data_IF_238183564652
#
_entry.id   IF_238183564652
#
_cell.length_a   1.000
_cell.length_b   1.000
_cell.length_c   1.000
_cell.angle_alpha   90.00
_cell.angle_beta   90.00
_cell.angle_gamma   90.00
#
_symmetry.space_group_name_H-M   'P 1'
#
loop_
_entity.id
_entity.type
_entity.pdbx_description
1 polymer ?
#
# COMPACT_ATOMS: atom_id res chain seq x y z
N UNK A 1 64.63 -21.94 5.81
CA UNK A 1 63.10 -23.13 5.87
C UNK A 1 62.04 -22.39 6.68
N UNK A 2 61.20 -21.22 6.43
CA UNK A 2 60.13 -20.92 6.90
C UNK A 2 59.20 -20.16 5.88
N UNK A 3 59.37 -19.76 4.48
CA UNK A 3 58.34 -19.28 3.60
C UNK A 3 57.19 -19.76 3.09
N UNK A 4 57.33 -21.16 3.07
CA UNK A 4 56.16 -22.11 2.69
C UNK A 4 55.14 -21.92 3.60
N UNK A 5 54.93 -21.71 5.23
CA UNK A 5 54.04 -21.34 5.89
C UNK A 5 53.63 -20.16 5.87
N UNK A 6 54.36 -19.10 5.64
CA UNK A 6 54.11 -17.54 5.52
C UNK A 6 52.91 -17.64 4.14
N UNK A 7 53.63 -18.51 3.30
CA UNK A 7 52.94 -18.34 1.87
C UNK A 7 51.59 -19.14 1.97
N UNK A 8 51.31 -20.49 2.69
CA UNK A 8 50.58 -20.53 2.74
C UNK A 8 48.73 -20.28 3.78
N UNK A 9 49.58 -19.38 5.20
CA UNK A 9 48.60 -18.36 5.19
C UNK A 9 48.57 -17.29 4.91
N UNK A 10 48.89 -16.52 4.20
CA UNK A 10 48.52 -15.72 3.07
C UNK A 10 47.62 -16.27 1.72
N UNK A 11 47.48 -17.32 1.04
CA UNK A 11 46.74 -17.83 0.53
C UNK A 11 45.00 -18.30 1.08
N UNK A 12 45.17 -18.61 2.61
CA UNK A 12 44.05 -18.52 3.26
C UNK A 12 43.46 -17.75 3.83
N UNK A 13 44.26 -16.48 3.91
CA UNK A 13 43.66 -15.37 4.36
C UNK A 13 43.43 -14.57 2.98
N UNK A 14 43.62 -14.70 1.61
CA UNK A 14 43.05 -14.32 0.25
C UNK A 14 41.59 -15.23 -0.06
N UNK A 15 41.86 -16.32 0.20
CA UNK A 15 40.52 -17.29 0.53
C UNK A 15 39.06 -16.90 1.11
N UNK A 16 39.68 -16.34 2.22
CA UNK A 16 39.29 -15.88 3.36
C UNK A 16 38.39 -14.85 3.21
N UNK A 17 39.08 -13.57 2.40
CA UNK A 17 38.89 -12.29 2.39
C UNK A 17 37.72 -12.16 1.33
N UNK A 18 38.45 -13.32 0.00
CA UNK A 18 37.21 -13.35 -1.93
C UNK A 18 35.88 -13.91 -0.95
N UNK A 19 36.43 -14.73 0.17
CA UNK A 19 34.80 -15.26 0.79
C UNK A 19 34.22 -14.62 1.17
N UNK A 20 34.18 -13.11 2.22
CA UNK A 20 33.46 -12.02 2.34
C UNK A 20 33.33 -11.11 1.43
N UNK A 21 33.39 -10.80 0.10
CA UNK A 21 33.30 -9.90 -0.68
C UNK A 21 32.59 -10.90 -1.44
N UNK A 22 32.53 -11.99 -1.13
CA UNK A 22 31.44 -13.03 -2.25
C UNK A 22 30.33 -12.88 -1.78
N UNK A 23 30.24 -13.34 -0.33
CA UNK A 23 29.31 -12.68 1.02
C UNK A 23 28.40 -11.51 0.74
N UNK A 24 29.18 -10.51 0.72
CA UNK A 24 28.76 -9.56 0.99
C UNK A 24 27.65 -9.04 -0.74
N UNK A 25 28.67 -9.28 -1.87
CA UNK A 25 27.79 -9.01 -3.05
C UNK A 25 26.59 -10.13 -3.02
N UNK A 26 26.04 -10.72 -2.41
CA UNK A 26 24.83 -11.61 -2.53
C UNK A 26 23.70 -10.90 -1.20
N UNK A 27 24.64 -10.78 -0.48
CA UNK A 27 23.80 -10.18 0.97
C UNK A 27 22.85 -9.05 0.73
N UNK A 28 23.76 -8.17 -0.37
CA UNK A 28 23.09 -6.43 0.23
C UNK A 28 21.87 -6.33 -0.39
N UNK A 29 22.16 -6.87 -1.84
CA UNK A 29 21.00 -7.15 -2.62
C UNK A 29 19.43 -8.30 -2.22
N UNK A 30 20.23 -8.69 -1.45
CA UNK A 30 19.00 -9.63 -0.97
C UNK A 30 18.33 -9.17 -0.02
N UNK A 31 19.11 -8.31 1.11
CA UNK A 31 18.54 -7.70 2.00
C UNK A 31 17.19 -6.34 1.23
N UNK A 32 18.28 -5.97 0.03
CA UNK A 32 17.59 -4.91 -0.37
C UNK A 32 15.75 -5.02 -0.57
N UNK A 33 16.08 -6.87 -1.69
CA UNK A 33 15.36 -6.97 -2.22
C UNK A 33 14.09 -7.04 -1.21
N UNK A 34 14.73 -7.88 0.26
CA UNK A 34 13.47 -8.25 1.54
C UNK A 34 12.96 -7.30 2.01
N UNK A 35 13.55 -5.34 1.98
CA UNK A 35 13.19 -4.61 2.79
C UNK A 35 11.84 -4.16 1.76
N UNK A 36 12.00 -4.30 0.23
CA UNK A 36 11.16 -3.86 -0.64
C UNK A 36 9.77 -5.00 -0.82
N UNK A 37 9.91 -5.85 -0.82
CA UNK A 37 8.66 -6.61 -0.59
C UNK A 37 8.11 -6.59 0.74
N UNK A 38 9.18 -5.99 1.68
CA UNK A 38 7.89 -5.89 3.55
C UNK A 38 7.58 -4.80 3.06
N UNK A 39 8.09 -3.79 2.69
CA UNK A 39 7.47 -2.23 2.16
C UNK A 39 5.86 -2.10 1.41
N UNK A 40 6.15 -3.45 0.51
CA UNK A 40 5.08 -3.18 -0.72
C UNK A 40 3.69 -4.05 -0.02
N UNK A 41 4.52 -5.14 1.17
CA UNK A 41 2.96 -5.40 1.83
C UNK A 41 2.79 -4.56 2.60
N UNK A 42 3.40 -4.20 3.40
CA UNK A 42 2.95 -3.05 4.41
C UNK A 42 1.90 -1.78 3.79
N UNK A 43 2.29 -1.29 2.61
CA UNK A 43 1.17 -0.48 1.54
C UNK A 43 0.61 -0.70 0.78
N UNK A 44 0.04 -2.48 0.64
CA UNK A 44 -0.94 -3.22 0.29
C UNK A 44 -2.20 -3.49 1.59
N UNK A 45 -1.29 -3.66 2.70
CA UNK A 45 -2.02 -4.11 3.95
C UNK A 45 -3.02 -2.57 4.67
N UNK A 46 -1.97 -1.52 4.09
CA UNK A 46 -2.59 0.06 5.10
C UNK A 46 -3.61 0.53 4.08
N UNK A 47 -3.48 -0.06 2.59
CA UNK A 47 -4.81 0.54 1.69
C UNK A 47 -5.71 -0.10 1.84
N UNK A 48 -5.32 -1.32 2.12
CA UNK A 48 -6.63 -2.24 2.56
C UNK A 48 -7.61 -1.93 3.93
N UNK A 49 -6.78 -1.79 4.74
CA UNK A 49 -7.30 -1.02 6.30
C UNK A 49 -8.31 0.31 5.78
N UNK A 50 -7.47 1.03 5.01
CA UNK A 50 -8.08 2.24 4.86
C UNK A 50 -9.58 2.10 3.90
N UNK A 51 -9.10 1.44 2.76
CA UNK A 51 -9.80 0.90 2.15
C UNK A 51 -11.57 0.48 2.93
N UNK A 52 -11.27 -0.46 3.71
CA UNK A 52 -12.29 -0.93 4.63
C UNK A 52 -12.88 0.05 5.67
N UNK A 53 -12.23 0.70 5.89
CA UNK A 53 -12.77 2.15 6.99
C UNK A 53 -13.77 2.56 5.92
N UNK A 54 -13.50 3.37 4.87
CA UNK A 54 -14.22 3.85 3.55
C UNK A 54 -15.43 2.99 3.76
N UNK A 55 -15.41 1.71 3.06
CA UNK A 55 -16.42 0.87 3.02
C UNK A 55 -17.56 0.97 3.83
N UNK A 56 -17.00 1.02 5.26
CA UNK A 56 -17.29 1.36 6.98
C UNK A 56 -18.52 2.24 7.19
N UNK A 57 -17.58 3.59 6.59
CA UNK A 57 -18.31 5.00 6.42
C UNK A 57 -19.70 4.77 5.88
N UNK A 58 -18.95 4.00 4.56
CA UNK A 58 -20.41 3.90 3.36
C UNK A 58 -21.68 3.38 3.86
N UNK A 59 -21.28 2.32 4.31
CA UNK A 59 -22.52 1.29 5.13
C UNK A 59 -23.54 2.00 6.31
N UNK A 60 -22.38 3.17 7.00
CA UNK A 60 -23.60 3.64 7.99
C UNK A 60 -23.98 5.03 7.88
N UNK A 61 -23.41 5.83 6.51
CA UNK A 61 -24.09 6.78 6.11
C UNK A 61 -25.52 6.17 5.24
N UNK A 62 -25.36 4.61 4.63
CA UNK A 62 -26.42 3.85 3.81
C UNK A 62 -27.18 3.35 5.10
N UNK A 63 -27.04 3.18 6.07
CA UNK A 63 -27.63 2.73 7.13
C UNK A 63 -28.53 4.06 8.13
N UNK A 64 -28.00 5.23 8.70
CA UNK A 64 -28.37 6.22 8.96
C UNK A 64 -29.41 6.72 8.04
N UNK A 65 -29.05 6.52 6.76
CA UNK A 65 -30.35 7.05 5.84
C UNK A 65 -30.06 9.01 5.07
N UNK A 66 -30.67 8.87 4.84
CA UNK A 66 -31.27 10.79 3.72
C UNK A 66 -30.70 11.66 4.94
N UNK A 67 -29.63 12.52 4.69
CA UNK A 67 -29.39 13.69 6.21
C UNK A 67 -27.59 13.21 6.69
N UNK A 68 -27.34 12.25 6.25
CA UNK A 68 -26.28 11.66 6.94
C UNK A 68 -25.39 11.88 6.69
N UNK A 69 -24.24 12.43 7.61
CA UNK A 69 -22.63 12.67 6.91
C UNK A 69 -21.65 11.93 7.83
N UNK A 70 -20.68 11.41 6.98
CA UNK A 70 -19.78 10.74 7.43
C UNK A 70 -17.93 11.86 6.86
N UNK A 71 -17.08 11.94 7.93
CA UNK A 71 -15.88 12.61 7.39
C UNK A 71 -14.79 11.14 7.96
N UNK A 72 -14.23 10.52 7.30
CA UNK A 72 -13.11 9.69 7.15
C UNK A 72 -11.24 10.42 6.94
N UNK A 73 -10.96 10.07 7.78
CA UNK A 73 -9.61 10.71 7.09
C UNK A 73 -8.82 8.85 6.69
N UNK A 74 -7.84 9.03 5.62
CA UNK A 74 -6.95 8.03 5.17
C UNK A 74 -5.66 8.23 5.20
N UNK A 75 -4.74 7.86 5.44
CA UNK A 75 -3.45 7.99 4.92
C UNK A 75 -2.64 6.68 4.33
N UNK A 76 -2.37 7.53 3.23
CA UNK A 76 -1.61 6.86 1.87
C UNK A 76 -0.53 6.99 2.30
N UNK A 77 0.20 6.22 1.88
CA UNK A 77 1.74 5.71 1.45
C UNK A 77 2.24 6.28 0.12
N UNK A 78 1.08 6.11 -1.07
CA UNK A 78 1.66 6.48 -2.25
C UNK A 78 0.28 7.05 -2.81
N UNK A 79 0.48 7.90 -3.95
CA UNK A 79 -1.12 8.61 -4.43
C UNK A 79 -1.52 7.25 -5.34
N UNK A 80 -3.10 7.33 -4.95
CA UNK A 80 -3.90 6.36 -5.87
C UNK A 80 -5.14 6.83 -6.42
N UNK A 81 -5.69 6.56 -7.38
CA UNK A 81 -6.38 6.65 -8.11
C UNK A 81 -7.96 5.57 -7.38
N UNK A 82 -9.03 5.94 -6.51
CA UNK A 82 -9.29 5.33 -6.11
C UNK A 82 -10.94 5.26 -6.99
N UNK A 83 -11.16 4.17 -7.72
CA UNK A 83 -12.41 3.82 -8.14
C UNK A 83 -13.40 3.28 -7.28
N UNK A 84 -14.81 4.76 -7.31
CA UNK A 84 -15.75 4.16 -6.82
C UNK A 84 -17.33 3.80 -7.34
N UNK A 85 -17.42 2.46 -7.16
CA UNK A 85 -18.70 1.83 -8.12
C UNK A 85 -19.70 1.30 -7.01
N UNK A 86 -20.91 1.24 -7.65
CA UNK A 86 -21.93 1.20 -6.82
C UNK A 86 -22.05 0.07 -5.72
N UNK A 87 -21.18 -0.71 -5.93
CA UNK A 87 -21.21 -2.06 -5.03
C UNK A 87 -19.27 -2.44 -4.20
N UNK A 88 -18.83 -1.38 -5.04
CA UNK A 88 -17.27 -1.78 -4.54
C UNK A 88 -16.22 -0.48 -4.81
N UNK A 89 -15.70 -0.15 -3.78
CA UNK A 89 -14.38 0.18 -3.81
C UNK A 89 -13.06 0.03 -4.19
N UNK A 90 -12.39 0.28 -5.17
CA UNK A 90 -11.38 -0.24 -5.52
C UNK A 90 -9.70 0.60 -5.78
N UNK A 91 -8.49 0.35 -5.24
CA UNK A 91 -7.50 1.19 -5.47
C UNK A 91 -6.42 0.68 -6.30
N UNK A 92 -5.70 0.97 -7.18
CA UNK A 92 -4.75 -0.06 -7.87
C UNK A 92 -3.45 1.38 -6.82
N UNK A 93 -2.33 0.07 -6.71
CA UNK A 93 -1.11 -0.07 -6.18
C UNK A 93 -0.12 -0.34 -6.89
N UNK A 94 0.29 0.81 -7.42
CA UNK A 94 1.74 0.09 -8.11
C UNK A 94 2.58 -0.16 -7.25
N UNK A 95 3.21 -1.94 -7.48
CA UNK A 95 4.12 -1.67 -6.76
C UNK A 95 5.62 -2.02 -6.93
N UNK A 96 6.70 -1.87 -6.21
CA UNK A 96 8.18 -1.83 -6.43
C UNK A 96 8.39 -2.73 -8.01
N UNK A 97 8.02 -4.11 -8.23
CA UNK A 97 8.25 -4.80 -9.31
C UNK A 97 7.67 -4.05 -10.89
N UNK A 98 7.02 -2.99 -10.27
CA UNK A 98 6.15 -2.52 -11.86
C UNK A 98 4.46 -3.50 -11.31
N UNK A 99 4.23 -4.60 -11.07
CA UNK A 99 2.80 -4.88 -10.89
C UNK A 99 2.08 -3.77 -10.41
N UNK A 100 0.98 -4.17 -10.56
CA UNK A 100 0.12 -3.18 -10.10
C UNK A 100 -1.28 -4.08 -9.25
N UNK A 101 -1.37 -3.90 -7.91
CA UNK A 101 -1.99 -4.88 -7.39
C UNK A 101 -3.36 -4.17 -6.87
N UNK A 102 -4.71 -4.61 -7.68
CA UNK A 102 -5.80 -4.01 -7.64
C UNK A 102 -7.05 -4.64 -6.14
N UNK A 103 -6.72 -3.64 -4.67
CA UNK A 103 -7.50 -4.49 -3.70
C UNK A 103 -9.18 -4.08 -4.37
N UNK A 104 -10.15 -4.72 -3.87
CA UNK A 104 -11.37 -4.63 -4.22
C UNK A 104 -12.03 -5.05 -3.05
N UNK A 105 -12.87 -3.93 -2.13
CA UNK A 105 -13.79 -4.04 -1.06
C UNK A 105 -15.21 -3.93 -1.06
N UNK A 106 -16.12 -4.79 -1.00
CA UNK A 106 -17.71 -4.84 -1.59
C UNK A 106 -18.31 -3.91 -0.45
N UNK A 107 -19.46 -3.45 -0.79
CA UNK A 107 -20.31 -2.60 0.29
C UNK A 107 -21.32 -2.34 -0.81
N UNK A 108 -22.91 -2.43 0.29
CA UNK A 108 -24.06 -2.28 -0.12
C UNK A 108 -23.95 -0.06 -0.21
N UNK A 109 -24.39 0.05 -1.26
CA UNK A 109 -24.57 1.75 -1.65
C UNK A 109 -25.25 1.86 -2.69
N UNK A 110 -26.11 3.43 -2.19
CA UNK A 110 -26.50 4.33 -3.92
C UNK A 110 -25.63 5.15 -4.16
N UNK A 111 -24.19 4.40 -4.56
CA UNK A 111 -23.54 5.54 -4.75
C UNK A 111 -23.14 5.78 -6.36
N UNK A 112 -23.01 7.33 -6.87
CA UNK A 112 -23.07 7.12 -8.18
C UNK A 112 -21.69 6.75 -8.20
N UNK A 113 -21.06 6.58 -9.69
CA UNK A 113 -19.86 6.03 -10.08
C UNK A 113 -18.98 7.47 -10.04
N UNK A 114 -17.93 6.72 -9.30
CA UNK A 114 -16.66 8.41 -9.36
C UNK A 114 -15.51 7.69 -8.94
N UNK A 115 -14.32 8.88 -9.38
CA UNK A 115 -12.92 8.59 -8.99
C UNK A 115 -12.59 9.75 -8.30
N UNK A 116 -11.80 8.91 -6.97
CA UNK A 116 -11.29 10.14 -5.96
C UNK A 116 -9.80 10.25 -6.57
N UNK A 117 -8.89 10.98 -6.39
CA UNK A 117 -7.72 11.17 -6.37
C UNK A 117 -7.24 11.55 -5.21
N UNK A 118 -6.80 10.20 -4.62
CA UNK A 118 -5.64 10.71 -3.29
C UNK A 118 -4.68 10.57 -3.33
N UNK A 119 -3.79 11.69 -3.19
CA UNK A 119 -2.70 12.15 -2.62
C UNK A 119 -1.81 11.24 -1.60
N UNK A 120 -0.58 10.96 -1.77
CA UNK A 120 0.47 11.35 -0.53
C UNK A 120 0.08 11.61 0.91
N UNK A 121 -0.01 10.87 1.65
CA UNK A 121 -0.08 11.86 3.39
C UNK A 121 -1.90 11.91 3.50
N UNK A 122 -2.41 12.45 4.46
CA UNK A 122 -3.33 12.44 5.08
C UNK A 122 -4.79 12.69 3.93
N UNK A 123 -5.64 12.33 3.64
CA UNK A 123 -6.86 12.63 3.15
C UNK A 123 -8.32 12.76 3.44
N UNK A 124 -8.89 13.52 3.90
CA UNK A 124 -10.02 13.90 4.89
C UNK A 124 -11.37 13.71 3.18
N UNK A 125 -11.85 12.52 3.43
CA UNK A 125 -13.19 12.08 2.54
C UNK A 125 -14.40 12.03 2.76
N UNK A 126 -15.16 13.17 2.67
CA UNK A 126 -16.84 13.09 3.07
C UNK A 126 -17.42 12.04 2.07
N UNK A 127 -18.13 11.40 2.72
CA UNK A 127 -19.48 10.47 2.54
C UNK A 127 -21.10 11.45 3.15
N UNK A 128 -21.48 11.72 2.23
CA UNK A 128 -22.81 12.27 2.59
C UNK A 128 -23.88 12.03 1.96
N UNK A 129 -25.39 11.48 2.52
CA UNK A 129 -26.56 11.93 1.80
C UNK A 129 -27.52 12.55 2.04
N UNK A 130 -27.43 13.63 1.04
CA UNK A 130 -28.03 14.45 0.83
C UNK A 130 -29.67 14.14 1.13
N UNK A 131 -30.60 15.28 1.95
CA UNK A 131 -32.04 15.49 1.76
C UNK A 131 -32.25 15.85 0.67
N UNK A 132 -33.13 15.01 -0.10
CA UNK A 132 -33.99 15.08 -1.57
C UNK A 132 -33.06 14.17 -2.37
N UNK A 133 -31.90 13.89 -2.47
CA UNK A 133 -30.90 12.56 -3.19
C UNK A 133 -31.64 11.61 -3.07
N UNK A 134 -31.73 11.25 -4.32
CA UNK A 134 -31.57 9.36 -4.96
C UNK A 134 -30.26 9.02 -3.82
N UNK A 135 -28.81 9.02 -4.77
CA UNK A 135 -28.05 9.26 -4.37
C UNK A 135 -27.03 9.57 -3.36
N UNK A 136 -26.37 8.69 -3.05
CA UNK A 136 -25.02 9.06 -1.88
C UNK A 136 -24.23 9.96 -2.56
N UNK A 137 -22.97 10.85 -2.06
CA UNK A 137 -22.00 11.37 -3.00
C UNK A 137 -21.06 11.13 -2.09
N UNK A 138 -19.68 11.24 -2.61
CA UNK A 138 -18.27 11.00 -2.15
C UNK A 138 -17.26 12.14 -2.57
N UNK A 139 -16.34 12.88 -1.64
CA UNK A 139 -15.96 13.61 -2.27
C UNK A 139 -14.53 14.10 -1.57
N UNK A 140 -13.31 14.42 -1.94
CA UNK A 140 -12.37 14.43 -1.36
C UNK A 140 -12.44 16.48 -0.97
N UNK A 141 -11.97 16.43 0.93
CA UNK A 141 -12.01 17.59 1.30
C UNK A 141 -11.10 18.77 1.28
#
# INVERSE_FOLDING_TARGET
MNDSKGQVALEYLLIFAVSLILLVIFTLPLTELTIQNTLDVSDTLNAKSDLSKLSQAIEEVYGQGQGSRQTVNVVLSKNCKVNVESNYISCNLKLHDGKSKSEKIYFKSTLEKSALYLKKGENSIVIEWPENSENMQIFVR
#
